data_IF_343418165485
#
_entry.id   IF_343418165485
#
_cell.length_a   1.000
_cell.length_b   1.000
_cell.length_c   1.000
_cell.angle_alpha   90.00
_cell.angle_beta   90.00
_cell.angle_gamma   90.00
#
_symmetry.space_group_name_H-M   'P 1'
#
loop_
_entity.id
_entity.type
_entity.pdbx_description
1 polymer ?
#
# COMPACT_ATOMS: atom_id res chain seq x y z
N UNK A 1 -0.62 -42.24 -78.60
CA UNK A 1 0.61 -42.81 -78.14
C UNK A 1 1.75 -42.13 -76.95
N UNK A 2 1.59 -43.08 -75.69
CA UNK A 2 2.92 -42.77 -74.62
C UNK A 2 2.82 -41.65 -74.32
N UNK A 3 2.98 -41.68 -72.74
CA UNK A 3 3.81 -42.56 -71.94
C UNK A 3 3.04 -41.73 -70.21
N UNK A 4 2.93 -42.47 -69.20
CA UNK A 4 2.85 -41.95 -67.33
C UNK A 4 4.45 -42.09 -67.43
N UNK A 5 4.39 -41.29 -66.24
CA UNK A 5 4.99 -42.19 -64.88
C UNK A 5 4.37 -41.15 -63.55
N UNK A 6 3.98 -41.74 -62.64
CA UNK A 6 4.47 -41.57 -61.35
C UNK A 6 5.28 -40.59 -60.75
N UNK A 7 4.95 -40.14 -59.19
CA UNK A 7 5.31 -40.16 -57.82
C UNK A 7 4.09 -39.07 -57.01
N UNK A 8 3.78 -39.54 -55.73
CA UNK A 8 4.47 -40.24 -54.46
C UNK A 8 4.61 -39.11 -53.59
N UNK A 9 4.45 -38.36 -52.40
CA UNK A 9 4.86 -38.02 -51.40
C UNK A 9 4.26 -36.87 -50.48
N UNK A 10 2.87 -37.67 -49.36
CA UNK A 10 2.42 -37.16 -48.16
C UNK A 10 4.05 -36.77 -47.25
N UNK A 11 4.14 -35.60 -47.16
CA UNK A 11 4.90 -35.04 -46.48
C UNK A 11 4.40 -35.93 -44.42
N UNK A 12 5.14 -36.60 -44.16
CA UNK A 12 5.14 -36.84 -42.56
C UNK A 12 6.40 -36.05 -41.56
N UNK A 13 5.11 -35.27 -40.84
CA UNK A 13 5.97 -34.46 -39.94
C UNK A 13 6.37 -34.58 -39.29
N UNK A 14 7.91 -34.47 -38.93
CA UNK A 14 9.10 -35.42 -38.32
C UNK A 14 8.95 -34.50 -36.58
N UNK A 15 8.53 -35.54 -35.98
CA UNK A 15 8.41 -36.09 -34.74
C UNK A 15 9.52 -35.07 -33.46
N UNK A 16 10.70 -35.08 -34.37
CA UNK A 16 11.80 -34.16 -33.57
C UNK A 16 11.22 -32.70 -32.87
N UNK A 17 10.39 -32.08 -34.18
CA UNK A 17 10.13 -30.74 -33.61
C UNK A 17 8.97 -30.38 -32.79
N UNK A 18 8.06 -31.10 -31.96
CA UNK A 18 7.13 -31.44 -31.13
C UNK A 18 7.55 -32.31 -30.33
N UNK A 19 8.63 -32.42 -29.76
CA UNK A 19 9.12 -32.53 -28.42
C UNK A 19 10.24 -31.43 -27.53
N UNK A 20 10.56 -30.24 -29.02
CA UNK A 20 10.88 -29.34 -28.32
C UNK A 20 10.23 -28.40 -27.92
N UNK A 21 9.01 -28.28 -28.95
CA UNK A 21 8.23 -27.52 -28.56
C UNK A 21 7.74 -27.70 -27.12
N UNK A 22 7.46 -28.40 -26.92
CA UNK A 22 6.98 -29.13 -25.23
C UNK A 22 7.52 -28.38 -24.29
N UNK A 23 9.49 -28.41 -24.20
CA UNK A 23 10.02 -28.08 -23.35
C UNK A 23 10.07 -26.78 -23.20
N UNK A 24 9.77 -25.66 -24.27
CA UNK A 24 9.84 -24.57 -24.63
C UNK A 24 8.52 -24.08 -24.02
N UNK A 25 7.60 -24.64 -23.95
CA UNK A 25 6.47 -24.71 -23.03
C UNK A 25 6.55 -24.17 -21.33
N UNK A 26 7.01 -25.19 -21.30
CA UNK A 26 7.24 -25.93 -19.88
C UNK A 26 8.30 -24.90 -18.65
N UNK A 27 9.42 -24.31 -19.54
CA UNK A 27 9.85 -22.96 -19.60
C UNK A 27 9.31 -21.63 -19.55
N UNK A 28 8.64 -21.27 -20.00
CA UNK A 28 7.66 -20.39 -19.80
C UNK A 28 6.55 -20.32 -18.81
N UNK A 29 6.03 -21.57 -18.60
CA UNK A 29 5.02 -21.76 -17.82
C UNK A 29 5.87 -21.79 -16.13
N UNK A 30 7.00 -22.04 -16.22
CA UNK A 30 8.05 -21.83 -14.96
C UNK A 30 8.18 -20.62 -14.55
N UNK A 31 8.19 -19.88 -15.73
CA UNK A 31 8.97 -18.17 -15.84
C UNK A 31 7.45 -17.80 -15.44
N UNK A 32 6.29 -17.67 -15.52
CA UNK A 32 4.89 -17.05 -15.55
C UNK A 32 5.19 -17.38 -13.95
N UNK A 33 5.37 -18.18 -13.11
CA UNK A 33 5.42 -18.56 -11.84
C UNK A 33 6.08 -18.05 -11.04
N UNK A 34 7.44 -17.07 -11.06
CA UNK A 34 7.88 -16.74 -10.89
C UNK A 34 8.07 -15.36 -11.19
N UNK A 35 7.09 -14.80 -11.57
CA UNK A 35 6.74 -13.20 -11.73
C UNK A 35 5.61 -12.32 -10.68
N UNK A 36 5.49 -13.40 -9.42
CA UNK A 36 4.92 -12.77 -8.45
C UNK A 36 6.07 -12.48 -7.20
N UNK A 37 5.68 -11.12 -6.77
CA UNK A 37 7.03 -10.47 -5.68
C UNK A 37 7.59 -9.99 -6.21
N UNK A 38 7.36 -8.64 -7.39
CA UNK A 38 8.22 -7.45 -7.13
C UNK A 38 6.92 -6.67 -7.37
N UNK A 39 6.82 -5.94 -6.25
CA UNK A 39 5.47 -4.86 -6.27
C UNK A 39 6.21 -3.60 -6.45
N UNK A 40 7.01 -3.01 -7.80
CA UNK A 40 7.39 -1.81 -7.92
C UNK A 40 6.23 -1.16 -7.82
N UNK A 41 5.94 -0.44 -7.01
CA UNK A 41 5.44 1.29 -6.61
C UNK A 41 6.02 1.95 -7.39
N UNK A 42 5.97 1.40 -8.75
CA UNK A 42 5.86 2.77 -9.42
C UNK A 42 5.06 4.11 -9.02
N UNK A 43 5.63 5.44 -8.09
CA UNK A 43 4.49 6.40 -8.15
C UNK A 43 4.15 6.82 -9.76
N UNK A 44 3.22 6.28 -10.52
CA UNK A 44 2.72 6.86 -11.17
C UNK A 44 2.70 8.27 -11.51
N UNK A 45 3.31 9.12 -12.39
CA UNK A 45 2.98 10.43 -12.49
C UNK A 45 1.46 10.52 -13.10
N UNK A 46 0.63 11.38 -12.06
CA UNK A 46 -0.41 11.06 -12.54
C UNK A 46 -1.40 12.76 -13.74
N UNK A 47 -2.06 11.96 -14.92
CA UNK A 47 -2.45 12.85 -15.88
C UNK A 47 -2.70 13.95 -15.48
N UNK A 48 -2.39 15.03 -16.44
CA UNK A 48 -2.73 16.40 -16.03
C UNK A 48 -4.16 16.75 -15.79
N UNK A 49 -5.04 17.40 -15.14
CA UNK A 49 -6.48 17.77 -15.48
C UNK A 49 -6.63 18.27 -16.86
N UNK A 50 -7.89 17.71 -17.31
CA UNK A 50 -8.43 18.76 -18.34
C UNK A 50 -9.02 20.13 -18.42
N UNK A 51 -8.68 20.92 -19.01
CA UNK A 51 -8.69 22.39 -19.18
C UNK A 51 -9.68 23.47 -18.13
N UNK A 52 -10.45 22.75 -17.46
CA UNK A 52 -11.94 22.88 -16.75
C UNK A 52 -11.51 23.04 -15.25
N UNK A 53 -10.62 22.97 -14.67
CA UNK A 53 -10.02 23.34 -13.39
C UNK A 53 -8.69 22.89 -12.86
N UNK A 54 -8.00 23.72 -12.93
CA UNK A 54 -6.24 23.95 -12.46
C UNK A 54 -6.71 25.03 -11.02
N UNK A 55 -7.23 24.95 -9.98
CA UNK A 55 -7.33 25.61 -9.20
C UNK A 55 -6.25 25.27 -8.32
N UNK A 56 -5.31 26.23 -8.02
CA UNK A 56 -4.52 25.96 -6.80
C UNK A 56 -4.99 25.42 -5.60
N UNK A 57 -3.71 24.50 -4.73
CA UNK A 57 -3.99 23.87 -3.63
C UNK A 57 -4.37 25.31 -2.85
N UNK A 58 -5.64 24.66 -1.96
CA UNK A 58 -6.11 25.27 -0.48
C UNK A 58 -5.22 26.17 0.35
N UNK A 59 -5.49 26.70 0.46
CA UNK A 59 -4.54 27.98 1.89
C UNK A 59 -4.50 27.36 2.87
N UNK A 60 -3.31 26.88 3.48
CA UNK A 60 -3.02 25.76 4.14
C UNK A 60 -2.79 24.32 4.24
N UNK A 61 -2.71 23.82 3.05
CA UNK A 61 -2.73 22.61 2.25
C UNK A 61 -1.32 22.36 2.56
N UNK A 62 -0.90 20.84 3.59
CA UNK A 62 0.84 20.65 3.07
C UNK A 62 0.57 18.78 2.63
N UNK A 63 0.87 19.29 1.51
CA UNK A 63 1.51 17.84 0.79
C UNK A 63 1.92 16.66 2.04
N UNK A 64 3.12 16.83 2.79
CA UNK A 64 3.30 16.00 3.91
C UNK A 64 2.50 15.38 4.53
N UNK A 65 1.06 16.11 5.08
CA UNK A 65 0.23 15.01 5.60
C UNK A 65 -1.06 14.29 4.18
N UNK A 66 -0.85 14.28 3.15
CA UNK A 66 -1.65 13.78 2.28
C UNK A 66 -1.50 14.73 0.41
N UNK A 67 -1.85 14.20 -0.15
CA UNK A 67 -1.91 14.19 -1.78
C UNK A 67 -3.20 14.79 -2.30
N UNK A 68 -3.95 15.59 -1.34
CA UNK A 68 -5.11 15.82 -1.89
C UNK A 68 -5.44 16.75 -0.64
N UNK A 69 -6.42 18.12 -0.80
CA UNK A 69 -6.89 19.10 0.46
C UNK A 69 -7.46 18.00 1.47
N UNK A 70 -8.19 16.78 0.93
CA UNK A 70 -8.98 15.93 2.16
C UNK A 70 -7.87 15.73 3.19
N UNK A 71 -7.55 14.33 2.27
CA UNK A 71 -6.50 13.62 2.61
C UNK A 71 -5.34 14.02 3.79
N UNK A 72 -5.14 15.22 3.02
CA UNK A 72 -3.87 15.69 3.78
C UNK A 72 -4.59 16.46 5.31
N UNK A 73 -5.98 17.37 5.15
CA UNK A 73 -6.68 17.72 6.56
C UNK A 73 -7.20 16.46 7.71
N UNK A 74 -7.47 15.41 6.62
CA UNK A 74 -7.77 13.95 7.60
C UNK A 74 -6.12 13.12 8.55
N UNK A 75 -5.46 13.26 7.44
CA UNK A 75 -3.62 12.99 7.94
C UNK A 75 -3.18 13.70 8.97
N UNK A 76 -3.34 15.12 9.10
CA UNK A 76 -3.04 16.11 10.01
C UNK A 76 -3.87 15.51 11.32
N UNK A 77 -5.08 15.50 11.06
CA UNK A 77 -6.11 15.65 12.01
C UNK A 77 -5.66 13.94 12.97
N UNK A 78 -5.28 13.09 12.39
CA UNK A 78 -5.06 11.89 12.78
C UNK A 78 -3.80 11.75 13.83
N UNK A 79 -2.63 12.93 12.45
CA UNK A 79 -1.27 12.91 13.86
C UNK A 79 -1.63 13.56 14.53
N UNK A 80 -2.20 14.43 15.18
CA UNK A 80 -2.35 15.99 16.13
C UNK A 80 -3.45 14.11 17.34
N UNK A 81 -4.20 13.71 16.89
CA UNK A 81 -4.88 12.79 17.54
C UNK A 81 -3.85 11.25 18.57
N UNK A 82 -3.11 10.96 17.52
CA UNK A 82 -1.66 9.89 18.30
C UNK A 82 -0.92 11.04 19.13
N UNK A 83 -0.51 12.30 18.38
CA UNK A 83 0.29 13.40 19.37
C UNK A 83 0.21 13.60 20.69
N UNK A 84 -1.81 13.59 20.54
CA UNK A 84 -2.11 13.96 21.80
C UNK A 84 -2.79 12.79 23.05
N UNK A 85 -2.19 11.47 22.23
CA UNK A 85 -1.80 10.18 23.38
C UNK A 85 -0.65 10.21 23.56
N UNK A 86 0.16 10.57 23.17
CA UNK A 86 1.86 10.31 23.25
C UNK A 86 2.53 9.43 22.35
N UNK A 87 1.34 9.09 21.33
CA UNK A 87 1.90 8.55 19.97
C UNK A 87 2.68 9.46 18.95
N UNK A 88 3.81 9.70 19.11
CA UNK A 88 4.31 10.52 18.46
C UNK A 88 5.11 9.98 17.03
N UNK A 89 3.69 9.62 16.17
CA UNK A 89 3.80 9.40 14.89
C UNK A 89 3.92 11.23 13.79
N UNK A 90 5.12 10.49 12.71
CA UNK A 90 4.51 11.46 11.44
C UNK A 90 3.60 10.39 11.12
N UNK A 91 2.55 11.45 10.18
CA UNK A 91 1.66 10.34 9.49
C UNK A 91 1.41 11.24 8.33
N UNK A 92 1.48 10.20 6.97
CA UNK A 92 1.15 11.09 5.70
C UNK A 92 -0.69 10.10 5.07
N UNK A 93 -1.10 10.63 4.60
CA UNK A 93 -2.35 9.84 3.99
C UNK A 93 -2.52 10.23 2.26
N UNK A 94 -2.25 9.11 1.80
CA UNK A 94 -1.83 9.27 0.59
C UNK A 94 -3.48 8.57 0.04
N UNK A 95 -4.69 9.15 -0.93
CA UNK A 95 -5.89 8.53 -1.46
C UNK A 95 -5.75 8.94 -2.79
N UNK A 96 -6.13 8.11 -3.29
CA UNK A 96 -6.45 7.42 -4.95
C UNK A 96 -7.54 7.05 -5.47
N UNK A 97 -7.82 7.72 -6.24
CA UNK A 97 -7.81 8.60 -7.12
C UNK A 97 -7.25 9.80 -6.47
N UNK A 98 -6.35 10.69 -6.85
CA UNK A 98 -5.83 11.96 -6.47
C UNK A 98 -7.34 12.97 -7.18
N UNK A 99 -8.27 13.36 -6.67
CA UNK A 99 -9.41 14.12 -7.30
C UNK A 99 -8.54 15.66 -8.17
N UNK A 100 -9.08 15.59 -9.03
CA UNK A 100 -8.16 16.72 -9.62
C UNK A 100 -8.92 17.86 -9.58
N UNK A 101 -8.61 18.67 -8.91
CA UNK A 101 -9.22 19.61 -8.28
C UNK A 101 -9.84 20.47 -6.98
N UNK A 102 -9.97 21.32 -6.49
CA UNK A 102 -9.81 21.77 -4.89
C UNK A 102 -11.19 21.42 -4.75
N UNK A 103 -11.17 20.50 -3.46
CA UNK A 103 -12.86 20.20 -2.92
C UNK A 103 -12.26 21.34 -1.68
N UNK A 104 -13.50 21.76 -1.77
CA UNK A 104 -14.17 22.39 -0.78
C UNK A 104 -14.35 22.39 0.85
N UNK A 105 -12.98 22.17 1.48
CA UNK A 105 -13.00 21.65 3.11
C UNK A 105 -14.39 21.58 4.16
N UNK A 106 -14.92 23.24 3.28
CA UNK A 106 -16.17 23.73 4.38
C UNK A 106 -17.50 23.10 3.61
N UNK A 107 -17.62 22.49 2.74
CA UNK A 107 -18.98 21.58 2.14
C UNK A 107 -18.69 20.35 2.63
N UNK A 108 -19.53 19.81 3.49
CA UNK A 108 -19.43 18.37 4.46
C UNK A 108 -19.78 17.27 3.06
N UNK A 109 -20.83 17.30 1.85
CA UNK A 109 -20.85 16.86 0.92
C UNK A 109 -20.07 16.45 -0.16
N UNK A 110 -19.30 17.76 -0.28
CA UNK A 110 -18.07 17.73 -1.20
C UNK A 110 -17.30 16.85 -0.52
N UNK A 111 -16.63 16.52 1.15
CA UNK A 111 -15.79 16.01 1.35
C UNK A 111 -15.63 14.37 1.71
N UNK A 112 -17.39 14.64 1.84
CA UNK A 112 -17.88 12.68 1.99
C UNK A 112 -17.96 12.10 0.62
N UNK A 113 -18.01 12.81 -0.42
CA UNK A 113 -18.12 12.25 -1.83
C UNK A 113 -16.32 12.13 -1.97
N UNK A 114 -15.63 12.55 -1.83
CA UNK A 114 -14.61 12.83 -1.97
C UNK A 114 -14.04 11.86 -1.15
N UNK A 115 -13.82 11.38 0.14
CA UNK A 115 -13.71 10.06 0.83
C UNK A 115 -14.59 9.04 -0.18
N UNK A 116 -15.59 8.68 0.17
CA UNK A 116 -16.33 7.58 -1.39
C UNK A 116 -15.82 7.53 -2.47
N UNK A 117 -15.33 8.40 -3.29
CA UNK A 117 -14.67 8.41 -4.79
C UNK A 117 -13.46 7.86 -4.47
N UNK A 118 -12.57 7.87 -3.10
CA UNK A 118 -10.80 6.86 -3.04
C UNK A 118 -11.45 5.72 -3.44
N UNK A 119 -10.11 5.01 -4.35
CA UNK A 119 -10.41 3.54 -4.34
C UNK A 119 -9.34 3.05 -3.63
N UNK A 120 -8.01 3.71 -3.17
CA UNK A 120 -7.11 2.55 -3.20
C UNK A 120 -6.04 4.41 -1.65
N UNK A 121 -5.74 3.89 -0.43
CA UNK A 121 -5.37 4.56 0.62
C UNK A 121 -4.11 3.68 0.56
N UNK A 122 -2.63 5.00 0.72
CA UNK A 122 -1.80 4.41 1.16
C UNK A 122 -1.76 5.20 2.39
N UNK A 123 -1.17 4.72 4.13
CA UNK A 123 -0.94 5.59 4.82
C UNK A 123 0.74 5.28 5.26
N UNK A 124 1.42 6.13 5.73
CA UNK A 124 2.98 6.24 6.02
C UNK A 124 3.02 6.79 7.57
N UNK A 125 3.16 5.70 8.44
CA UNK A 125 4.14 5.83 9.72
C UNK A 125 5.13 6.13 9.71
N UNK A 126 6.01 7.47 10.17
CA UNK A 126 7.28 7.77 10.54
C UNK A 126 7.58 7.99 11.81
N UNK A 127 8.98 7.59 12.19
CA UNK A 127 9.13 8.51 13.66
C UNK A 127 10.29 7.78 13.87
N UNK A 128 11.18 8.53 14.69
CA UNK A 128 12.54 8.91 15.13
C UNK A 128 12.41 8.57 16.56
N UNK A 129 11.15 8.76 17.15
CA UNK A 129 11.11 8.85 18.75
C UNK A 129 11.28 7.75 19.28
N UNK A 130 12.01 7.47 20.31
CA UNK A 130 12.53 6.28 20.93
C UNK A 130 11.38 5.53 21.62
N UNK A 131 10.54 6.78 22.25
CA UNK A 131 9.50 6.34 23.38
C UNK A 131 7.92 5.65 22.09
N UNK A 132 7.74 6.19 21.34
CA UNK A 132 7.00 5.73 20.28
C UNK A 132 7.55 4.10 19.50
N UNK A 133 8.99 4.33 19.21
CA UNK A 133 9.43 2.73 19.17
C UNK A 133 9.53 1.79 19.59
N UNK A 134 9.99 2.34 20.80
CA UNK A 134 10.00 1.00 21.72
C UNK A 134 8.65 0.93 22.53
N UNK A 135 7.66 1.39 22.35
CA UNK A 135 6.20 0.97 22.48
C UNK A 135 5.66 0.15 21.56
N UNK A 136 5.84 0.39 20.27
CA UNK A 136 5.29 -0.71 19.27
C UNK A 136 5.83 -1.99 19.42
N UNK A 137 7.04 -1.94 20.00
CA UNK A 137 8.21 -3.08 19.63
C UNK A 137 8.14 -3.91 21.62
N UNK A 138 7.52 -2.78 22.06
CA UNK A 138 7.04 -3.41 23.53
C UNK A 138 5.40 -5.24 22.96
N UNK A 139 4.65 -4.64 21.97
CA UNK A 139 3.92 -5.46 21.64
C UNK A 139 4.55 -7.38 21.70
N UNK A 140 4.29 -7.74 22.52
CA UNK A 140 5.43 -9.02 22.46
C UNK A 140 5.24 -10.03 21.13
N UNK A 141 4.54 -9.64 20.28
CA UNK A 141 4.10 -10.92 19.12
C UNK A 141 3.23 -9.69 18.32
N UNK A 142 4.03 -10.47 16.61
CA UNK A 142 3.16 -9.59 15.69
C UNK A 142 2.05 -9.42 15.18
N UNK A 143 1.01 -10.21 15.95
CA UNK A 143 -0.40 -10.28 16.14
C UNK A 143 -0.66 -8.65 17.06
N UNK A 144 0.15 -8.66 18.34
CA UNK A 144 -0.33 -7.11 18.49
C UNK A 144 0.19 -5.76 17.67
N UNK A 145 1.34 -5.75 17.46
CA UNK A 145 1.32 -5.23 16.49
C UNK A 145 0.40 -4.85 15.07
N UNK A 146 0.31 -5.82 14.37
CA UNK A 146 -0.82 -6.39 13.66
C UNK A 146 -2.16 -5.74 13.83
N UNK A 147 -2.53 -5.83 15.40
CA UNK A 147 -3.73 -5.31 15.95
C UNK A 147 -3.91 -3.98 15.83
N UNK A 148 -2.48 -3.28 16.25
CA UNK A 148 -2.52 -1.80 16.45
C UNK A 148 -2.69 -1.15 14.94
N UNK A 149 -2.25 -1.67 14.51
CA UNK A 149 -1.75 -1.45 12.34
C UNK A 149 -3.37 -1.26 12.23
N UNK A 150 -4.05 -2.64 12.31
CA UNK A 150 -5.53 -2.65 11.80
C UNK A 150 -6.31 -1.68 12.28
N UNK A 151 -6.62 -1.54 13.29
CA UNK A 151 -7.01 -0.40 14.44
C UNK A 151 -7.10 1.19 13.53
N UNK A 152 -5.62 1.53 13.50
CA UNK A 152 -5.40 2.59 13.07
C UNK A 152 -6.05 2.91 11.27
N UNK A 153 -5.81 1.48 10.48
CA UNK A 153 -6.06 1.84 9.23
C UNK A 153 -7.95 1.64 8.80
N UNK A 154 -8.75 0.86 10.10
CA UNK A 154 -9.77 1.04 10.32
C UNK A 154 -10.84 2.29 10.78
N UNK A 155 -9.79 2.77 11.26
CA UNK A 155 -10.20 4.31 12.35
C UNK A 155 -9.84 5.41 10.85
N UNK A 156 -8.59 5.42 10.00
CA UNK A 156 -8.79 6.15 8.47
C UNK A 156 -10.31 5.98 7.57
N UNK A 157 -10.47 4.34 7.76
CA UNK A 157 -11.41 3.80 6.72
C UNK A 157 -12.91 4.11 7.43
N UNK A 158 -12.90 4.55 8.60
CA UNK A 158 -14.32 4.81 9.69
C UNK A 158 -14.26 6.78 9.18
N UNK A 159 -13.58 7.47 8.74
CA UNK A 159 -13.85 8.85 8.19
C UNK A 159 -14.78 8.75 6.73
N UNK A 160 -14.79 7.73 6.16
CA UNK A 160 -15.88 8.06 5.16
C UNK A 160 -15.18 7.19 4.03
N UNK A 161 -14.15 6.58 3.95
CA UNK A 161 -13.26 5.97 2.96
C UNK A 161 -13.65 4.52 2.57
N UNK A 162 -15.07 3.95 2.27
CA UNK A 162 -16.07 3.19 2.32
C UNK A 162 -15.77 2.28 1.07
N UNK A 163 -15.46 3.41 -0.13
CA UNK A 163 -15.12 2.44 -1.55
C UNK A 163 -13.91 1.77 -1.56
N UNK A 164 -13.17 1.62 -1.02
CA UNK A 164 -12.00 1.16 -1.26
C UNK A 164 -12.06 -0.02 -1.87
N UNK A 165 -10.76 -0.63 -2.99
CA UNK A 165 -10.41 -2.10 -3.78
C UNK A 165 -9.17 -1.73 -2.98
N UNK A 166 -7.96 -1.26 -2.75
CA UNK A 166 -7.33 -1.85 -1.61
C UNK A 166 -6.61 -0.78 -0.43
N UNK A 167 -5.90 -0.99 0.12
CA UNK A 167 -4.83 -0.45 1.35
C UNK A 167 -3.68 -0.42 1.59
N UNK A 168 -2.96 0.23 1.83
CA UNK A 168 -1.55 -0.14 2.44
C UNK A 168 -1.08 0.33 3.76
N UNK A 169 -0.57 0.36 4.53
CA UNK A 169 0.35 1.30 5.35
C UNK A 169 1.67 0.72 5.71
N UNK A 170 2.74 1.36 5.63
CA UNK A 170 4.03 1.80 5.91
C UNK A 170 4.53 1.77 7.09
N UNK A 171 5.30 1.12 8.08
CA UNK A 171 5.77 1.58 9.18
C UNK A 171 7.57 1.60 9.16
N UNK A 172 7.95 2.77 9.35
CA UNK A 172 9.18 3.36 9.69
C UNK A 172 9.40 3.73 11.10
N UNK A 173 10.87 3.73 11.35
CA UNK A 173 11.44 3.70 12.51
C UNK A 173 12.24 4.62 11.76
N UNK A 174 12.88 4.79 11.39
CA UNK A 174 13.79 6.31 10.61
C UNK A 174 13.36 6.28 8.78
N UNK A 175 13.91 7.29 8.38
CA UNK A 175 13.60 7.45 7.21
C UNK A 175 14.09 6.01 6.12
N UNK A 176 14.93 5.40 6.36
CA UNK A 176 15.31 4.29 5.68
C UNK A 176 15.27 3.14 6.09
N UNK A 177 14.04 2.95 7.19
CA UNK A 177 13.58 1.55 8.24
C UNK A 177 12.55 1.38 7.71
N UNK A 178 11.85 0.50 7.01
CA UNK A 178 10.65 0.03 6.85
C UNK A 178 10.63 -1.45 7.53
N UNK A 179 10.34 -0.86 8.76
CA UNK A 179 9.68 -1.96 10.10
C UNK A 179 8.64 -2.80 9.83
N UNK A 180 7.41 -2.53 8.96
CA UNK A 180 6.56 -3.13 8.65
C UNK A 180 5.57 -2.48 7.40
N UNK A 181 4.65 -3.85 7.28
CA UNK A 181 3.99 -3.25 5.90
C UNK A 181 2.25 -3.96 6.71
N UNK A 182 1.48 -3.30 6.42
CA UNK A 182 -0.12 -3.62 6.99
C UNK A 182 -0.60 -3.61 4.99
N UNK A 183 -0.99 -4.76 5.04
CA UNK A 183 -2.34 -4.55 3.08
C UNK A 183 -3.59 -4.69 3.79
N UNK A 184 -4.47 -4.75 2.95
CA UNK A 184 -5.89 -4.70 2.90
C UNK A 184 -6.40 -4.50 1.53
N UNK A 185 -7.44 -5.70 1.22
CA UNK A 185 -8.76 -5.50 0.72
C UNK A 185 -9.95 -6.21 0.91
N UNK A 186 -11.12 -6.19 0.16
CA UNK A 186 -12.16 -6.21 0.70
C UNK A 186 -12.17 -7.81 0.87
N UNK A 187 -11.43 -8.74 -0.54
CA UNK A 187 -11.80 -9.84 -0.15
C UNK A 187 -10.71 -10.52 0.67
N UNK A 188 -9.48 -10.28 0.55
CA UNK A 188 -8.36 -10.77 1.19
C UNK A 188 -8.53 -10.44 3.00
N UNK A 189 -9.36 -9.40 3.08
CA UNK A 189 -8.69 -8.58 4.87
C UNK A 189 -7.60 -7.97 5.04
N UNK A 190 -7.01 -8.07 6.23
CA UNK A 190 -5.86 -7.77 6.74
C UNK A 190 -4.81 -8.72 6.51
N UNK A 191 -3.39 -8.66 6.23
CA UNK A 191 -2.36 -8.85 5.81
C UNK A 191 -0.74 -8.14 6.29
N UNK A 192 -0.37 -8.37 7.42
CA UNK A 192 0.52 -7.74 7.89
C UNK A 192 2.07 -8.69 7.98
N UNK A 193 3.01 -7.80 7.96
CA UNK A 193 4.37 -8.53 7.60
C UNK A 193 5.45 -7.89 8.35
N UNK A 194 6.03 -8.24 9.13
CA UNK A 194 7.08 -7.75 9.44
C UNK A 194 8.49 -7.59 8.96
N UNK A 195 9.30 -6.84 8.85
CA UNK A 195 10.64 -6.96 7.95
C UNK A 195 11.78 -6.93 8.65
N UNK A 196 11.74 -5.92 9.91
CA UNK A 196 13.03 -6.26 10.83
C UNK A 196 12.24 -5.85 12.37
N UNK A 197 12.50 -6.85 13.36
CA UNK A 197 11.85 -6.51 14.44
C UNK A 197 12.92 -5.91 15.51
N UNK A 198 13.84 -5.69 15.03
CA UNK A 198 15.77 -5.85 15.91
C UNK A 198 16.48 -4.25 15.91
N UNK A 199 15.73 -3.19 14.71
CA UNK A 199 16.61 -2.25 14.81
C UNK A 199 18.22 -2.44 14.51
N UNK A 200 18.14 -3.67 13.34
CA UNK A 200 19.71 -3.45 13.17
C UNK A 200 21.06 -3.33 14.40
N UNK A 201 21.40 -3.83 15.19
CA UNK A 201 22.62 -4.41 15.99
C UNK A 201 22.04 -3.65 17.59
N UNK A 202 21.41 -3.81 18.20
CA UNK A 202 20.98 -3.60 19.28
C UNK A 202 20.46 -4.81 19.56
N UNK A 203 20.34 -5.66 20.75
CA UNK A 203 19.40 -6.95 21.29
C UNK A 203 17.91 -6.03 22.08
N UNK A 204 16.82 -6.12 21.77
CA UNK A 204 15.89 -5.91 22.02
C UNK A 204 15.57 -7.45 22.12
N UNK A 205 15.67 -8.20 22.52
CA UNK A 205 14.92 -9.62 22.98
C UNK A 205 15.34 -9.89 24.68
N UNK A 206 14.21 -9.64 25.68
CA UNK A 206 13.49 -9.68 25.14
C UNK A 206 13.27 -8.13 25.06
N UNK A 207 11.57 -7.89 24.30
CA UNK A 207 11.46 -6.64 23.86
C UNK A 207 11.47 -5.87 25.13
N UNK A 208 11.11 -4.29 24.89
CA UNK A 208 11.60 -3.47 26.28
C UNK A 208 10.61 -2.95 27.16
N UNK A 209 10.95 -3.66 28.60
CA UNK A 209 10.09 -3.52 29.65
C UNK A 209 8.73 -2.59 30.02
N UNK A 210 8.57 -1.76 28.86
CA UNK A 210 7.84 -0.98 28.63
C UNK A 210 6.24 -1.29 28.49
N UNK A 211 5.07 -0.31 28.59
CA UNK A 211 3.90 -0.42 27.91
C UNK A 211 3.63 -0.53 26.77
N UNK A 212 3.14 -1.55 26.25
CA UNK A 212 2.72 -1.43 24.42
C UNK A 212 2.16 0.00 23.79
N UNK A 213 2.51 0.75 23.11
CA UNK A 213 1.58 1.82 22.62
C UNK A 213 -0.44 1.82 22.74
N UNK A 214 -0.90 2.45 23.38
CA UNK A 214 -2.22 2.83 23.23
C UNK A 214 -2.96 1.79 22.31
N UNK A 215 -3.96 1.41 22.48
CA UNK A 215 -4.88 1.78 21.12
C UNK A 215 -5.14 3.12 20.51
N UNK A 216 -4.76 3.03 18.75
CA UNK A 216 -4.74 4.69 17.63
C UNK A 216 -6.21 4.80 17.93
N UNK A 217 -7.45 4.54 19.37
CA UNK A 217 -8.48 5.27 19.11
C UNK A 217 -8.63 6.61 19.54
N UNK A 218 -9.35 7.04 18.63
CA UNK A 218 -9.95 8.47 19.03
C UNK A 218 -10.43 9.20 20.49
N UNK A 219 -10.47 10.50 20.72
CA UNK A 219 -11.51 10.88 21.52
C UNK A 219 -12.95 10.52 20.88
#
# INVERSE_FOLDING_TARGET
MANTPTTSGRPVAPHWRLRRARRGLALLLLGASLAGCAELTIVEATPAPSSNAVTLPPIGFNHRYGNNPVSAKDGFNIERSLYATRQYWEFALRADPQIAGYVNLADPTAVARARHNTKTLLLVLATENGATITGLLAFRSDPGQEMYAEQLFNRVRALGYDNLTSGQMLIFFTEADNHAKLTWSPAKGFAYTVYDNDLRSSALTPGPTQTPLPPPTGP
#
